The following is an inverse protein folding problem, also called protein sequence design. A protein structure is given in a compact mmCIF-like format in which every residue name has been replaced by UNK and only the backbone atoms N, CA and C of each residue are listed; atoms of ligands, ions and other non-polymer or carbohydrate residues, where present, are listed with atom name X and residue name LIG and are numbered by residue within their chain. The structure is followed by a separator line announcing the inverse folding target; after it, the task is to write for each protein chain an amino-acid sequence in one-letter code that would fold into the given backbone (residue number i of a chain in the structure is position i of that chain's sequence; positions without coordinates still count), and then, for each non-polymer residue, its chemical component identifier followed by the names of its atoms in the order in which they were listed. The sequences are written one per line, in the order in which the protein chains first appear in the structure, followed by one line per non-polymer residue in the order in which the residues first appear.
data_IF_663802276161
#
_entry.id   IF_663802276161
#
_cell.length_a   1.000
_cell.length_b   1.000
_cell.length_c   1.000
_cell.angle_alpha   90.00
_cell.angle_beta   90.00
_cell.angle_gamma   90.00
#
_symmetry.space_group_name_H-M   'P 1'
#
loop_
_entity.id
_entity.type
_entity.pdbx_description
1 polymer ?
#
# COMPACT_ATOMS: atom_id res chain seq x y z
N UNK A 1 -23.94 -27.81 -15.54
CA UNK A 1 -23.20 -27.79 -14.45
C UNK A 1 -21.80 -28.47 -14.94
N UNK A 2 -21.01 -28.84 -15.88
CA UNK A 2 -19.61 -29.03 -15.77
C UNK A 2 -18.73 -27.60 -16.53
N UNK A 3 -20.01 -26.86 -17.09
CA UNK A 3 -19.62 -25.67 -17.54
C UNK A 3 -19.92 -24.50 -16.13
N UNK A 4 -20.74 -24.33 -15.90
CA UNK A 4 -21.05 -23.51 -14.64
C UNK A 4 -19.91 -23.92 -13.53
N UNK A 5 -19.43 -25.01 -13.47
CA UNK A 5 -18.20 -25.12 -12.59
C UNK A 5 -17.04 -24.61 -12.99
N UNK A 6 -16.32 -24.68 -13.87
CA UNK A 6 -15.79 -24.15 -14.74
C UNK A 6 -15.25 -22.38 -15.08
N UNK A 7 -16.40 -22.02 -15.19
CA UNK A 7 -16.71 -20.59 -15.09
C UNK A 7 -16.92 -20.34 -13.82
N UNK A 8 -17.67 -20.85 -12.73
CA UNK A 8 -17.12 -20.40 -11.26
C UNK A 8 -15.81 -20.41 -11.09
N UNK A 9 -14.82 -21.46 -10.89
CA UNK A 9 -13.36 -21.60 -10.88
C UNK A 9 -12.90 -20.09 -11.45
N UNK A 10 -13.48 -20.16 -12.66
CA UNK A 10 -12.86 -19.25 -13.61
C UNK A 10 -13.12 -17.37 -12.78
N UNK A 11 -14.28 -17.36 -12.21
CA UNK A 11 -14.53 -16.26 -11.46
C UNK A 11 -13.73 -16.12 -9.77
N UNK A 12 -13.38 -16.79 -9.45
CA UNK A 12 -12.30 -17.11 -8.52
C UNK A 12 -11.50 -16.99 -8.42
N UNK A 13 -10.54 -17.71 -9.61
CA UNK A 13 -9.24 -17.00 -10.19
C UNK A 13 -9.53 -15.34 -10.70
N UNK A 14 -10.21 -15.09 -11.13
CA UNK A 14 -9.86 -13.50 -11.38
C UNK A 14 -10.12 -12.77 -10.51
N UNK A 15 -10.92 -12.86 -9.63
CA UNK A 15 -10.97 -11.94 -8.38
C UNK A 15 -10.05 -12.17 -7.51
N UNK A 16 -9.43 -13.52 -7.03
CA UNK A 16 -7.75 -13.47 -6.87
C UNK A 16 -6.57 -13.22 -7.30
N UNK A 17 -7.07 -12.80 -8.44
CA UNK A 17 -6.08 -11.98 -9.34
C UNK A 17 -5.90 -10.37 -9.38
N UNK A 18 -7.17 -9.73 -9.45
CA UNK A 18 -7.43 -8.52 -8.76
C UNK A 18 -7.12 -7.97 -7.34
N UNK A 19 -7.19 -8.89 -6.38
CA UNK A 19 -7.09 -8.49 -5.00
C UNK A 19 -5.73 -8.59 -4.73
N UNK A 20 -4.89 -9.39 -5.39
CA UNK A 20 -3.06 -9.62 -5.61
C UNK A 20 -3.07 -7.78 -6.43
N UNK A 21 -3.71 -7.75 -7.40
CA UNK A 21 -3.06 -6.23 -8.16
C UNK A 21 -3.72 -5.30 -6.94
N UNK A 22 -4.73 -5.18 -6.09
CA UNK A 22 -4.74 -4.35 -5.61
C UNK A 22 -3.73 -4.02 -4.46
N UNK A 23 -3.34 -5.19 -3.61
CA UNK A 23 -2.57 -5.47 -2.50
C UNK A 23 -0.81 -4.48 -3.22
N UNK A 24 -0.68 -5.09 -4.48
CA UNK A 24 0.85 -4.44 -5.11
C UNK A 24 0.60 -3.09 -5.71
N UNK A 25 -0.41 -1.97 -5.83
CA UNK A 25 -0.69 -0.67 -6.26
C UNK A 25 -0.85 -0.35 -4.72
N UNK A 26 -1.25 -1.07 -3.75
CA UNK A 26 -1.61 -0.49 -2.43
C UNK A 26 -0.22 -0.33 -1.91
N UNK A 27 0.91 -1.15 -1.72
CA UNK A 27 2.63 -1.22 -1.41
C UNK A 27 3.03 0.21 -2.33
N UNK A 28 2.68 0.22 -4.14
CA UNK A 28 3.60 1.69 -4.78
C UNK A 28 2.55 3.11 -3.85
N UNK A 29 1.59 3.01 -3.89
CA UNK A 29 0.85 4.07 -2.91
C UNK A 29 1.64 4.15 -2.10
N UNK A 30 1.57 3.45 -0.67
CA UNK A 30 2.45 3.41 0.54
C UNK A 30 3.83 4.08 0.29
N UNK A 31 4.54 3.86 -0.58
CA UNK A 31 5.96 3.93 -0.77
C UNK A 31 5.59 5.60 -1.54
N UNK A 32 5.21 5.44 -2.22
CA UNK A 32 4.98 7.64 -2.88
C UNK A 32 4.34 8.24 -1.96
N UNK A 33 3.59 7.69 -0.97
CA UNK A 33 2.43 8.54 0.19
C UNK A 33 3.80 9.33 1.05
N UNK A 34 4.94 8.21 1.62
CA UNK A 34 5.89 7.93 2.74
C UNK A 34 6.89 8.37 1.76
N UNK A 35 7.18 8.66 0.26
CA UNK A 35 8.03 9.78 -0.15
C UNK A 35 7.61 11.17 0.15
N UNK A 36 6.32 11.41 -0.60
CA UNK A 36 5.64 13.02 -0.47
C UNK A 36 5.78 13.29 0.93
N UNK A 37 5.63 12.60 1.99
CA UNK A 37 5.67 13.00 3.11
C UNK A 37 6.90 13.92 3.82
N UNK A 38 7.67 12.90 3.70
CA UNK A 38 9.97 12.68 3.94
C UNK A 38 9.67 14.44 2.97
N UNK A 39 9.50 14.36 2.03
CA UNK A 39 9.86 15.29 1.17
C UNK A 39 9.41 16.87 1.74
N UNK A 40 7.90 16.50 2.15
CA UNK A 40 7.35 18.27 2.70
C UNK A 40 8.26 18.64 3.60
N UNK A 41 8.06 17.12 4.72
CA UNK A 41 9.65 17.60 6.20
C UNK A 41 10.34 18.30 5.77
N UNK A 42 11.40 17.73 4.59
CA UNK A 42 12.72 18.06 4.35
C UNK A 42 12.54 19.46 3.64
N UNK A 43 11.98 19.84 3.26
CA UNK A 43 11.49 21.01 2.29
C UNK A 43 11.18 22.23 3.27
N UNK A 44 10.28 21.53 4.28
CA UNK A 44 10.06 22.92 5.22
C UNK A 44 11.28 23.25 6.08
N UNK A 45 11.90 22.28 6.43
CA UNK A 45 12.94 22.35 7.73
C UNK A 45 14.18 23.29 6.28
N UNK A 46 14.52 22.91 4.85
CA UNK A 46 15.44 24.07 4.43
C UNK A 46 14.88 25.16 4.24
N UNK A 47 13.67 25.39 4.42
CA UNK A 47 12.81 26.74 4.38
C UNK A 47 13.34 27.52 5.45
N UNK A 48 13.08 26.97 6.34
CA UNK A 48 13.58 27.67 7.85
C UNK A 48 15.15 28.39 7.77
N UNK A 49 16.20 27.54 7.23
CA UNK A 49 17.31 27.99 7.19
C UNK A 49 17.34 29.25 6.28
N UNK A 50 16.44 29.73 5.37
CA UNK A 50 16.25 31.04 5.42
C UNK A 50 15.40 32.00 5.73
N UNK A 51 15.02 31.78 7.22
CA UNK A 51 14.09 32.48 7.56
C UNK A 51 14.98 33.51 9.16
N UNK A 52 14.91 34.51 9.41
CA UNK A 52 15.35 34.99 10.21
C UNK A 52 15.20 34.33 11.70
N UNK A 53 15.85 34.28 12.23
CA UNK A 53 16.36 33.12 13.94
C UNK A 53 15.32 33.59 14.39
N UNK A 54 14.74 34.81 14.67
CA UNK A 54 13.67 35.52 15.56
C UNK A 54 12.60 34.69 15.23
N UNK A 55 11.82 34.61 14.52
CA UNK A 55 10.87 34.11 13.72
C UNK A 55 10.84 32.60 13.55
N UNK A 56 11.70 31.67 13.53
CA UNK A 56 12.05 30.56 13.76
C UNK A 56 11.54 29.59 14.39
N UNK A 57 11.06 30.04 15.86
CA UNK A 57 10.00 29.83 16.76
C UNK A 57 9.06 29.65 16.71
N UNK A 58 8.39 30.94 16.31
CA UNK A 58 7.00 30.96 15.96
C UNK A 58 6.54 30.12 15.18
N UNK A 59 7.64 30.29 13.56
CA UNK A 59 7.22 29.01 13.14
C UNK A 59 7.27 27.98 13.32
N UNK A 60 8.28 27.67 14.14
CA UNK A 60 8.16 26.08 14.72
C UNK A 60 7.14 25.56 15.37
N UNK A 61 6.09 26.88 16.05
CA UNK A 61 5.83 26.12 17.16
C UNK A 61 3.77 26.46 16.02
N UNK A 62 4.13 27.04 15.14
CA UNK A 62 2.70 27.25 14.26
C UNK A 62 2.43 25.92 13.43
N UNK A 63 3.70 25.40 13.16
CA UNK A 63 4.08 24.17 11.85
C UNK A 63 4.22 23.09 12.57
N UNK A 64 4.02 22.59 14.44
CA UNK A 64 3.81 21.97 15.28
C UNK A 64 3.04 20.52 14.87
N UNK A 65 1.93 21.26 14.48
CA UNK A 65 0.50 20.45 14.60
C UNK A 65 0.89 19.60 13.16
N UNK A 66 1.11 20.22 12.18
CA UNK A 66 1.70 19.89 10.92
C UNK A 66 2.57 18.59 10.84
N UNK A 67 3.67 18.63 11.51
CA UNK A 67 4.71 18.12 11.70
C UNK A 67 4.13 16.72 12.66
N UNK A 68 3.07 16.75 13.32
CA UNK A 68 3.19 15.89 14.01
C UNK A 68 2.55 14.81 13.34
N UNK A 69 1.27 15.41 12.54
CA UNK A 69 0.29 14.68 11.96
C UNK A 69 0.71 13.74 10.46
N UNK A 70 2.01 14.20 10.09
CA UNK A 70 2.92 13.89 9.30
C UNK A 70 3.80 12.77 10.19
N UNK A 71 4.12 12.51 11.15
CA UNK A 71 4.62 11.54 11.82
C UNK A 71 3.85 10.41 11.74
N UNK A 72 3.19 10.49 12.40
CA UNK A 72 1.89 9.55 12.84
C UNK A 72 1.21 9.05 11.22
N UNK A 73 1.32 9.98 10.43
CA UNK A 73 1.21 9.30 9.24
C UNK A 73 1.91 8.32 8.76
N UNK A 74 3.39 8.74 9.01
CA UNK A 74 4.64 7.56 8.51
C UNK A 74 4.77 6.66 8.93
N UNK A 75 3.93 6.68 10.54
CA UNK A 75 4.00 5.30 11.47
C UNK A 75 2.98 4.42 11.08
N UNK A 76 1.73 5.35 10.56
CA UNK A 76 0.70 3.72 10.01
C UNK A 76 0.97 3.33 8.47
N UNK A 77 1.80 4.32 7.73
CA UNK A 77 2.42 3.71 6.54
C UNK A 77 3.85 2.42 6.95
N UNK A 78 4.28 2.66 8.00
CA UNK A 78 5.67 2.06 8.38
C UNK A 78 4.74 0.74 8.75
N UNK A 79 3.94 0.50 9.68
CA UNK A 79 3.03 -0.50 9.82
C UNK A 79 2.29 -0.78 9.24
N UNK A 80 1.48 -0.52 8.60
CA UNK A 80 0.33 -1.12 7.14
C UNK A 80 1.66 -1.84 6.26
N UNK A 81 3.16 -1.36 5.79
CA UNK A 81 4.29 -1.85 4.95
C UNK A 81 4.80 -2.90 6.24
N UNK A 82 4.99 -3.47 7.18
CA UNK A 82 5.35 -3.98 7.67
C UNK A 82 4.66 -5.41 7.94
N UNK A 83 2.92 -5.16 7.59
CA UNK A 83 2.12 -6.44 7.24
C UNK A 83 2.10 -6.59 6.08
N UNK A 84 2.39 -6.31 5.20
CA UNK A 84 2.43 -6.43 3.46
C UNK A 84 2.74 -7.72 2.72
N UNK A 85 4.15 -7.38 3.06
CA UNK A 85 4.80 -8.78 2.11
C UNK A 85 4.26 -10.48 2.65
N UNK A 86 3.52 -10.73 4.56
CA UNK A 86 2.66 -11.51 4.42
C UNK A 86 1.63 -11.82 3.76
N UNK A 87 0.88 -10.87 2.99
CA UNK A 87 -0.63 -10.70 2.72
C UNK A 87 -0.27 -10.70 1.40
N UNK A 88 0.88 -10.34 0.70
CA UNK A 88 1.41 -10.74 -0.28
C UNK A 88 1.82 -12.08 -0.88
N UNK A 89 2.57 -12.63 0.11
CA UNK A 89 2.86 -14.27 -0.29
C UNK A 89 1.33 -14.27 0.10
N UNK A 90 0.45 -14.56 0.85
CA UNK A 90 -0.79 -15.59 1.07
C UNK A 90 -1.65 -15.17 -0.28
N UNK A 91 -1.60 -14.00 -0.78
CA UNK A 91 -2.23 -13.90 -2.32
C UNK A 91 -1.91 -14.60 -3.01
N UNK A 92 -0.53 -14.43 -3.39
CA UNK A 92 0.12 -15.07 -4.15
C UNK A 92 -0.07 -16.57 -4.64
N UNK A 93 0.20 -16.98 -3.38
CA UNK A 93 -0.60 -18.61 -3.40
C UNK A 93 -1.97 -18.95 -2.91
N UNK A 94 -2.51 -17.94 -2.71
CA UNK A 94 -4.15 -18.04 -3.13
C UNK A 94 -4.14 -18.44 -4.79
N UNK A 95 -3.74 -17.16 -5.26
CA UNK A 95 -3.78 -17.08 -6.73
C UNK A 95 -3.41 -18.66 -7.26
N UNK A 96 -2.19 -19.21 -7.03
CA UNK A 96 -1.79 -19.92 -7.21
C UNK A 96 -3.05 -21.41 -6.94
N UNK A 97 -3.14 -21.38 -5.72
CA UNK A 97 -4.07 -22.34 -5.63
C UNK A 97 -5.67 -22.97 -6.38
N UNK A 98 -6.28 -21.29 -6.89
CA UNK A 98 -7.15 -21.02 -8.04
C UNK A 98 -6.48 -21.34 -9.38
N UNK A 99 -5.48 -21.10 -9.71
CA UNK A 99 -5.06 -21.47 -11.02
C UNK A 99 -5.11 -23.34 -10.95
N UNK A 100 -4.86 -23.89 -10.08
CA UNK A 100 -4.26 -25.12 -9.92
C UNK A 100 -5.68 -26.00 -10.32
N UNK A 101 -6.78 -25.13 -9.13
CA UNK A 101 -8.32 -25.95 -9.30
C UNK A 101 -9.25 -25.65 -10.94
N UNK A 102 -8.96 -24.53 -11.35
CA UNK A 102 -9.33 -23.81 -12.36
C UNK A 102 -8.76 -25.16 -13.54
N UNK A 103 -7.35 -25.27 -13.81
CA UNK A 103 -6.97 -26.23 -14.68
C UNK A 103 -7.29 -28.02 -14.58
N UNK A 104 -7.50 -28.05 -13.15
CA UNK A 104 -8.33 -29.46 -13.36
C UNK A 104 -9.82 -29.55 -13.44
N UNK A 105 -10.02 -28.25 -13.21
CA UNK A 105 -11.82 -28.80 -13.21
C UNK A 105 -11.80 -28.51 -14.97
N UNK A 106 -11.48 -28.06 -15.22
CA UNK A 106 -11.15 -27.49 -17.27
C UNK A 106 -10.66 -28.65 -17.71
N UNK A 107 -9.92 -29.49 -17.56
CA UNK A 107 -9.05 -30.47 -18.15
C UNK A 107 -10.27 -32.04 -17.81
N UNK A 108 -11.00 -32.33 -16.55
CA UNK A 108 -11.74 -33.23 -16.38
C UNK A 108 -13.04 -32.97 -17.31
N UNK A 109 -13.07 -32.08 -18.28
CA UNK A 109 -13.92 -32.09 -19.18
C UNK A 109 -14.23 -32.23 -20.83
#
# INVERSE_FOLDING_TARGET
MPRDEVEAAYFALLRAREELDALRRYDEYLLAEAQRLRRTSSEGEALLDAVDRRLTRALRHSDQPLAQAVTARLAVIGEERARLPERLEAAEAYVLACEQEHAHIRDRR
#
